data_IF_670759829539
#
_entry.id   IF_670759829539
#
_cell.length_a   1.000
_cell.length_b   1.000
_cell.length_c   1.000
_cell.angle_alpha   90.00
_cell.angle_beta   90.00
_cell.angle_gamma   90.00
#
_symmetry.space_group_name_H-M   'P 1'
#
loop_
_entity.id
_entity.type
_entity.pdbx_description
1 polymer ?
#
# COMPACT_ATOMS: atom_id res chain seq x y z
N UNK A 1 6.09 -12.87 13.08
CA UNK A 1 5.82 -13.17 11.41
C UNK A 1 7.10 -14.13 10.33
N UNK A 2 6.29 -15.08 10.11
CA UNK A 2 6.93 -16.13 9.45
C UNK A 2 8.22 -15.66 8.49
N UNK A 3 8.77 -16.28 8.37
CA UNK A 3 10.31 -15.68 7.80
C UNK A 3 10.31 -15.76 6.43
N UNK A 4 9.97 -16.72 5.94
CA UNK A 4 9.44 -17.16 4.69
C UNK A 4 8.79 -16.02 3.53
N UNK A 5 7.81 -15.38 4.13
CA UNK A 5 6.67 -14.83 4.43
C UNK A 5 7.25 -13.28 4.19
N UNK A 6 8.14 -12.89 5.44
CA UNK A 6 9.10 -11.57 5.57
C UNK A 6 9.61 -11.32 4.19
N UNK A 7 10.60 -12.44 3.91
CA UNK A 7 11.42 -12.60 2.59
C UNK A 7 11.00 -11.99 1.75
N UNK A 8 10.37 -13.17 1.15
CA UNK A 8 9.35 -12.65 0.01
C UNK A 8 8.14 -10.94 -0.24
N UNK A 9 7.88 -10.55 0.92
CA UNK A 9 7.58 -9.55 1.00
C UNK A 9 8.08 -8.05 0.74
N UNK A 10 9.50 -8.60 1.29
CA UNK A 10 10.58 -7.46 1.54
C UNK A 10 10.96 -7.59 -0.06
N UNK A 11 11.07 -8.74 -0.86
CA UNK A 11 11.32 -8.57 -2.40
C UNK A 11 10.00 -7.47 -2.98
N UNK A 12 9.25 -8.07 -3.16
CA UNK A 12 7.98 -7.53 -3.61
C UNK A 12 7.83 -6.20 -3.57
N UNK A 13 8.03 -5.64 -2.35
CA UNK A 13 8.01 -4.42 -2.17
C UNK A 13 8.75 -3.57 -2.28
N UNK A 14 10.12 -4.16 -2.26
CA UNK A 14 11.52 -3.34 -3.17
C UNK A 14 11.39 -2.86 -4.06
N UNK A 15 10.89 -4.57 -5.24
CA UNK A 15 10.48 -3.89 -6.96
C UNK A 15 9.11 -2.81 -6.93
N UNK A 16 8.17 -2.96 -6.03
CA UNK A 16 6.95 -1.85 -5.82
C UNK A 16 7.67 -0.48 -5.56
N UNK A 17 8.17 -0.09 -4.88
CA UNK A 17 8.96 0.96 -4.49
C UNK A 17 9.23 1.46 -5.92
N UNK A 18 10.90 0.61 -6.41
CA UNK A 18 11.10 1.01 -7.90
C UNK A 18 10.46 1.54 -9.02
N UNK A 19 9.60 0.81 -8.85
CA UNK A 19 8.28 1.11 -9.83
C UNK A 19 7.70 2.20 -9.45
N UNK A 20 7.24 2.49 -8.36
CA UNK A 20 6.21 3.67 -7.95
C UNK A 20 7.56 5.15 -8.20
N UNK A 21 8.92 4.66 -7.96
CA UNK A 21 9.57 5.97 -8.44
C UNK A 21 9.46 6.20 -9.77
N UNK A 22 9.63 5.29 -10.31
CA UNK A 22 9.59 5.46 -11.92
C UNK A 22 8.41 6.00 -12.34
N UNK A 23 7.30 5.47 -11.98
CA UNK A 23 5.87 6.12 -12.28
C UNK A 23 5.90 7.47 -11.95
N UNK A 24 6.24 8.20 -10.54
CA UNK A 24 6.40 9.50 -10.20
C UNK A 24 7.21 10.35 -11.00
N UNK A 25 8.62 9.73 -11.66
CA UNK A 25 9.11 10.44 -12.57
C UNK A 25 8.26 10.82 -13.98
N UNK A 26 7.67 9.63 -14.43
CA UNK A 26 6.71 9.91 -15.25
C UNK A 26 5.51 10.86 -15.23
N UNK A 27 5.08 10.85 -14.61
CA UNK A 27 3.61 11.52 -14.40
C UNK A 27 4.23 13.31 -13.75
N UNK A 28 5.29 13.36 -13.42
CA UNK A 28 5.85 14.67 -12.83
C UNK A 28 6.30 15.43 -14.04
N UNK A 29 6.23 15.48 -15.05
CA UNK A 29 7.12 15.89 -16.23
C UNK A 29 6.31 16.90 -16.65
N UNK A 30 4.90 17.10 -16.52
CA UNK A 30 3.78 17.99 -17.15
C UNK A 30 3.31 17.90 -18.59
N UNK A 31 4.27 16.80 -18.97
CA UNK A 31 3.42 15.79 -20.13
C UNK A 31 1.77 15.12 -19.61
N UNK A 32 1.33 15.04 -20.83
CA UNK A 32 -0.10 14.26 -20.88
C UNK A 32 0.54 12.85 -20.22
N UNK A 33 -0.53 12.23 -19.45
CA UNK A 33 -0.05 11.03 -18.84
C UNK A 33 -0.75 9.97 -20.27
N UNK A 34 0.34 9.24 -20.28
CA UNK A 34 -0.66 7.70 -21.29
C UNK A 34 -1.21 6.87 -20.55
N UNK A 35 -2.16 6.52 -21.56
CA UNK A 35 -3.48 5.16 -20.79
C UNK A 35 -2.82 4.20 -20.33
N UNK A 36 -1.61 3.89 -20.51
CA UNK A 36 -0.43 2.90 -20.48
C UNK A 36 -0.13 2.90 -18.87
N UNK A 37 0.76 4.03 -18.61
CA UNK A 37 1.29 4.81 -17.81
C UNK A 37 0.06 4.87 -16.39
N UNK A 38 -0.96 5.48 -16.49
CA UNK A 38 -2.14 5.40 -16.10
C UNK A 38 -2.30 4.36 -15.42
N UNK A 39 -2.80 3.13 -16.04
CA UNK A 39 -3.54 1.52 -15.70
C UNK A 39 -2.07 1.15 -14.57
N UNK A 40 -0.29 1.43 -15.14
CA UNK A 40 0.35 1.21 -14.17
C UNK A 40 0.22 2.07 -12.98
N UNK A 41 0.21 2.96 -13.15
CA UNK A 41 -0.35 3.73 -11.35
C UNK A 41 -1.50 3.01 -10.76
N UNK A 42 -2.68 2.60 -11.31
CA UNK A 42 -3.49 2.12 -10.76
C UNK A 42 -3.25 0.77 -10.07
N UNK A 43 -2.63 -0.26 -10.75
CA UNK A 43 -2.02 -1.02 -10.72
C UNK A 43 -1.06 -1.08 -9.31
N UNK A 44 -0.20 -0.21 -9.56
CA UNK A 44 0.56 -0.72 -8.69
C UNK A 44 0.43 0.22 -7.50
N UNK A 45 -0.39 1.13 -7.31
CA UNK A 45 -1.18 1.51 -6.22
C UNK A 45 -2.17 0.96 -4.99
N UNK A 46 -2.78 -0.11 -6.11
CA UNK A 46 -3.60 -1.71 -5.77
C UNK A 46 -2.50 -2.77 -4.94
N UNK A 47 -1.47 -2.94 -5.64
CA UNK A 47 -0.87 -3.80 -5.53
C UNK A 47 0.17 -3.21 -3.99
N UNK A 48 0.45 -2.26 -3.89
CA UNK A 48 1.20 -1.91 -2.58
C UNK A 48 -0.19 -1.79 -1.86
N UNK A 49 -1.18 -0.92 -1.47
CA UNK A 49 -2.57 -1.46 -0.50
C UNK A 49 -2.42 -2.91 -0.15
N UNK A 50 -2.39 -3.35 -1.46
CA UNK A 50 -2.35 -5.20 -0.90
C UNK A 50 -1.21 -5.71 0.24
N UNK A 51 -0.18 -5.36 -0.64
CA UNK A 51 1.11 -5.51 0.62
C UNK A 51 0.85 -5.15 1.67
N UNK A 52 0.58 -4.20 1.89
CA UNK A 52 0.30 -3.60 3.22
C UNK A 52 -0.74 -4.33 4.16
N UNK A 53 -1.83 -4.66 3.65
CA UNK A 53 -3.19 -5.34 4.08
C UNK A 53 -2.79 -6.77 4.60
N UNK A 54 -2.01 -7.55 3.87
CA UNK A 54 -1.69 -8.95 4.10
C UNK A 54 -0.06 -8.78 5.07
N UNK A 55 0.62 -7.65 5.11
CA UNK A 55 2.00 -7.57 5.62
C UNK A 55 1.00 -7.08 7.43
N UNK A 56 0.29 -6.50 7.72
CA UNK A 56 -0.79 -6.34 8.73
C UNK A 56 -1.58 -7.04 9.30
N UNK A 57 -2.02 -8.05 8.57
CA UNK A 57 -2.45 -9.49 8.98
C UNK A 57 -1.39 -10.98 9.37
N UNK A 58 -0.37 -10.41 8.17
CA UNK A 58 0.62 -11.21 9.04
C UNK A 58 1.17 -11.36 10.67
N UNK A 59 1.29 -9.75 10.51
CA UNK A 59 1.85 -8.85 11.93
C UNK A 59 1.25 -9.62 13.16
N UNK A 60 -0.53 -9.56 12.51
CA UNK A 60 -1.14 -10.13 13.81
C UNK A 60 -0.98 -11.69 14.11
N UNK A 61 -0.86 -12.46 13.02
CA UNK A 61 -0.93 -13.73 13.39
C UNK A 61 0.04 -14.49 13.76
N UNK A 62 1.43 -13.39 14.01
CA UNK A 62 2.53 -13.63 14.36
C UNK A 62 2.86 -13.41 15.88
N UNK A 63 1.87 -12.83 16.31
CA UNK A 63 1.56 -12.62 17.58
C UNK A 63 0.79 -13.19 18.25
N UNK A 64 0.27 -14.44 17.26
CA UNK A 64 -0.82 -15.08 18.29
C UNK A 64 -1.55 -14.58 18.30
N UNK A 65 -2.32 -13.63 17.75
CA UNK A 65 -4.11 -12.46 17.69
C UNK A 65 -4.35 -13.20 16.96
N UNK A 66 -5.87 -12.92 17.26
CA UNK A 66 -6.98 -12.92 16.55
C UNK A 66 -6.75 -11.83 15.20
N UNK A 67 -6.49 -12.99 13.71
CA UNK A 67 -6.95 -11.31 12.43
C UNK A 67 -7.80 -11.51 12.18
N UNK A 68 -8.48 -10.13 12.42
CA UNK A 68 -9.86 -9.99 11.82
C UNK A 68 -9.22 -10.26 10.30
N UNK A 69 -10.57 -10.69 9.69
CA UNK A 69 -11.10 -10.58 8.47
C UNK A 69 -11.03 -9.11 7.55
N UNK A 70 -11.70 -8.04 8.07
CA UNK A 70 -11.76 -6.71 7.49
C UNK A 70 -10.29 -6.31 7.49
N UNK A 71 -10.00 -5.76 6.69
CA UNK A 71 -8.80 -4.67 6.51
C UNK A 71 -8.26 -3.68 7.15
N UNK A 72 -9.57 -3.04 7.25
CA UNK A 72 -9.56 -1.66 7.97
C UNK A 72 -9.83 -1.92 9.83
N UNK A 73 -10.12 -3.34 10.12
CA UNK A 73 -9.94 -3.49 11.54
C UNK A 73 -8.91 -4.53 12.07
N UNK A 74 -7.89 -4.72 10.87
CA UNK A 74 -7.00 -5.47 10.86
C UNK A 74 -5.76 -3.93 11.32
N UNK A 75 -5.82 -2.81 10.75
CA UNK A 75 -5.26 -1.75 10.67
C UNK A 75 -5.24 -1.19 12.08
N UNK A 76 -6.76 -1.70 12.54
CA UNK A 76 -6.96 -0.32 13.65
C UNK A 76 -6.61 -1.40 14.93
N UNK A 77 -6.45 -2.71 15.07
CA UNK A 77 -5.80 -3.57 15.68
C UNK A 77 -4.26 -3.46 16.02
N UNK A 78 -3.47 -3.15 14.90
CA UNK A 78 -2.19 -3.20 15.34
C UNK A 78 -1.84 -1.56 15.78
N UNK A 79 -2.85 -0.72 14.88
CA UNK A 79 -2.33 0.48 15.73
C UNK A 79 -3.13 0.69 17.19
N UNK A 80 -3.73 -0.16 17.50
CA UNK A 80 -4.31 -0.21 18.89
C UNK A 80 -3.20 -0.60 19.55
N UNK A 81 -2.34 -2.10 19.45
CA UNK A 81 -0.91 -2.56 20.09
C UNK A 81 0.11 -1.55 19.82
N UNK A 82 -0.08 0.02 19.10
CA UNK A 82 1.20 0.19 19.02
C UNK A 82 2.03 0.13 18.03
N UNK A 83 1.70 -0.81 17.07
CA UNK A 83 2.79 -1.53 15.76
C UNK A 83 2.63 -0.77 14.68
N UNK A 84 1.76 0.36 14.32
CA UNK A 84 1.97 1.17 13.48
C UNK A 84 1.58 2.85 13.50
N UNK A 85 2.71 2.83 13.80
CA UNK A 85 3.51 4.56 13.77
C UNK A 85 3.24 5.45 12.23
N UNK A 86 2.78 4.53 11.38
CA UNK A 86 2.87 5.74 10.34
C UNK A 86 2.25 6.44 9.65
N UNK A 87 0.86 6.72 11.06
CA UNK A 87 -0.27 7.81 10.79
C UNK A 87 -0.92 7.67 9.67
N UNK A 88 -0.88 6.75 8.93
CA UNK A 88 -1.88 6.44 7.47
C UNK A 88 -3.02 6.73 7.82
N UNK A 89 -3.85 7.38 6.71
CA UNK A 89 -5.16 7.27 6.90
C UNK A 89 -5.73 5.58 6.68
N UNK A 90 -6.12 4.77 6.98
CA UNK A 90 -6.13 3.78 6.56
C UNK A 90 -7.52 3.63 5.83
N UNK A 91 -8.66 4.27 6.05
CA UNK A 91 -10.02 4.23 6.04
C UNK A 91 -10.17 5.00 4.54
N UNK A 92 -9.13 6.03 3.94
CA UNK A 92 -9.51 6.48 3.01
C UNK A 92 -8.63 5.48 1.87
N UNK A 93 -7.07 5.15 2.20
CA UNK A 93 -6.78 4.08 1.20
C UNK A 93 -7.02 2.81 0.97
N UNK A 94 -7.96 2.54 1.93
CA UNK A 94 -8.44 1.20 1.53
C UNK A 94 -9.70 1.44 1.00
N UNK A 95 -10.68 2.69 0.54
CA UNK A 95 -11.41 3.34 -0.13
C UNK A 95 -10.63 3.51 -1.29
N UNK A 96 -9.84 3.76 -1.19
CA UNK A 96 -9.40 4.21 -3.11
C UNK A 96 -8.94 2.50 -3.57
N UNK A 97 -8.42 1.27 -2.97
CA UNK A 97 -8.15 0.23 -3.55
C UNK A 97 -9.36 -0.42 -3.48
N UNK A 98 -10.57 0.09 -2.92
CA UNK A 98 -12.06 -0.88 -3.12
C UNK A 98 -12.45 -0.04 -4.97
N UNK A 99 -12.18 1.27 -4.57
CA UNK A 99 -12.49 2.01 -5.88
C UNK A 99 -11.83 1.45 -7.27
N UNK A 100 -10.63 0.94 -7.14
CA UNK A 100 -9.53 1.03 -8.14
C UNK A 100 -9.71 -0.87 -8.52
N UNK A 101 -10.08 -1.44 -7.42
CA UNK A 101 -10.29 -2.87 -7.65
C UNK A 101 -11.42 -3.09 -8.42
N UNK A 102 -12.41 -1.87 -8.32
CA UNK A 102 -13.92 -1.85 -8.43
C UNK A 102 -13.98 -0.61 -9.79
N UNK A 103 -12.95 -0.84 -11.22
CA UNK A 103 -12.81 0.17 -11.96
C UNK A 103 -13.67 0.71 -12.71
N UNK A 104 -15.24 0.38 -12.86
CA UNK A 104 -16.49 0.92 -13.40
C UNK A 104 -17.42 2.09 -12.22
N UNK A 105 -16.59 2.40 -11.41
CA UNK A 105 -16.96 3.25 -10.60
C UNK A 105 -15.96 4.59 -10.39
N UNK A 106 -15.97 4.87 -11.87
CA UNK A 106 -15.92 5.79 -12.55
C UNK A 106 -14.40 6.99 -11.61
N UNK A 107 -13.49 6.30 -11.18
CA UNK A 107 -12.13 6.74 -10.57
C UNK A 107 -12.04 8.65 -11.28
N UNK A 108 -11.65 9.63 -10.62
CA UNK A 108 -11.49 10.90 -11.19
C UNK A 108 -9.96 10.04 -11.50
N UNK A 109 -9.36 10.35 -12.90
CA UNK A 109 -8.05 10.03 -12.92
C UNK A 109 -6.69 11.02 -12.14
N UNK A 110 -7.47 12.45 -12.48
CA UNK A 110 -6.41 13.56 -11.52
C UNK A 110 -6.27 13.18 -10.14
N UNK A 111 -7.37 12.51 -9.32
CA UNK A 111 -6.98 12.76 -8.06
C UNK A 111 -6.29 11.28 -7.70
N UNK A 112 -6.39 10.15 -8.74
CA UNK A 112 -5.18 8.81 -8.70
C UNK A 112 -3.64 9.31 -9.04
N UNK A 113 -3.39 9.94 -10.01
CA UNK A 113 -1.93 10.47 -10.55
C UNK A 113 -1.44 11.34 -9.16
N UNK A 114 -2.38 12.30 -8.71
CA UNK A 114 -1.82 13.37 -7.70
C UNK A 114 -1.38 12.31 -6.32
N UNK A 115 -2.08 11.28 -6.22
CA UNK A 115 -1.33 10.39 -4.92
C UNK A 115 0.03 10.01 -5.67
N UNK A 116 0.49 9.75 -6.77
CA UNK A 116 1.72 9.61 -7.10
C UNK A 116 2.29 11.33 -7.33
N UNK A 117 1.99 12.26 -7.92
CA UNK A 117 2.62 13.24 -7.99
C UNK A 117 3.01 13.96 -6.69
N UNK A 118 2.32 13.83 -5.39
CA UNK A 118 2.06 14.54 -4.40
C UNK A 118 2.94 13.13 -3.12
N UNK A 119 3.56 12.54 -4.05
CA UNK A 119 4.20 10.72 -3.29
C UNK A 119 3.31 10.55 -2.38
N UNK A 120 2.16 10.27 -2.10
CA UNK A 120 1.29 10.21 -0.88
C UNK A 120 1.21 8.96 -0.71
N UNK A 121 1.69 7.34 -1.61
CA UNK A 121 2.53 6.39 -1.34
C UNK A 121 3.37 5.97 -0.78
N UNK A 122 3.75 7.25 -0.26
CA UNK A 122 5.40 6.50 0.55
C UNK A 122 5.03 6.18 1.87
N UNK A 123 3.87 6.82 2.44
CA UNK A 123 3.66 5.95 3.48
C UNK A 123 3.17 4.61 3.88
N UNK A 124 3.00 4.01 2.60
CA UNK A 124 2.44 2.75 2.72
C UNK A 124 3.80 2.10 2.37
N UNK A 125 4.79 2.53 1.86
CA UNK A 125 6.13 2.12 1.60
C UNK A 125 7.03 2.29 2.84
N UNK A 126 6.76 3.11 4.13
CA UNK A 126 7.21 3.48 4.97
C UNK A 126 6.55 2.33 6.36
N UNK A 127 5.64 1.94 6.30
CA UNK A 127 4.75 1.01 7.25
C UNK A 127 5.28 -0.61 6.59
N UNK A 128 4.96 -0.87 5.27
CA UNK A 128 5.71 -1.89 4.80
C UNK A 128 7.29 -2.40 5.40
N UNK A 129 8.17 -0.90 5.26
CA UNK A 129 9.52 -1.34 5.89
C UNK A 129 8.99 -1.72 7.51
N UNK A 130 8.75 -0.55 8.06
CA UNK A 130 8.63 -0.84 9.68
C UNK A 130 8.60 -2.01 9.79
N UNK A 131 7.24 -2.43 9.49
CA UNK A 131 6.95 -3.89 10.31
C UNK A 131 7.77 -4.80 9.24
N UNK A 132 8.08 -4.72 8.08
CA UNK A 132 9.30 -6.37 7.78
C UNK A 132 10.63 -6.17 8.50
N UNK A 133 10.69 -5.16 9.07
CA UNK A 133 12.36 -4.82 9.55
C UNK A 133 12.06 -4.69 11.06
N UNK A 134 10.78 -5.19 11.81
CA UNK A 134 10.94 -5.43 13.05
C UNK A 134 10.84 -6.78 13.40
N UNK A 135 11.63 -6.90 14.56
CA UNK A 135 11.73 -8.26 15.21
C UNK A 135 10.96 -9.11 15.39
N UNK A 136 9.83 -8.24 15.87
CA UNK A 136 8.12 -8.89 16.51
C UNK A 136 7.51 -9.79 15.67
#
# INVERSE_FOLDING_TARGET
MDDIYRKAMKAQVGELAEEMDELYQLVSTGQPVSRVIYRAVERNLQLLTEACIGIAKHSLKGMAKEVPSDARQAFAKLRQLGLDHSGADWNRIIGMRNALVHAYLNLDAERVLDVVRQRRYQVLLDFAAQRLNDAA
#
